data_IF_304526006117
#
_entry.id   IF_304526006117
#
_cell.length_a   1.000
_cell.length_b   1.000
_cell.length_c   1.000
_cell.angle_alpha   90.00
_cell.angle_beta   90.00
_cell.angle_gamma   90.00
#
_symmetry.space_group_name_H-M   'P 1'
#
loop_
_entity.id
_entity.type
_entity.pdbx_description
1 polymer ?
#
# COMPACT_ATOMS: atom_id res chain seq x y z
N UNK A 1 -17.86 0.06 0.81
CA UNK A 1 -17.61 -1.15 0.63
C UNK A 1 -18.86 -1.90 1.05
N UNK A 2 -19.46 -2.79 0.44
CA UNK A 2 -20.57 -3.60 0.84
C UNK A 2 -19.88 -4.45 2.10
N UNK A 3 -20.93 -5.10 2.89
CA UNK A 3 -20.52 -6.27 3.80
C UNK A 3 -19.91 -7.68 3.42
N UNK A 4 -20.49 -7.81 1.73
CA UNK A 4 -20.09 -8.76 1.30
C UNK A 4 -18.53 -8.65 0.63
N UNK A 5 -18.24 -7.31 0.26
CA UNK A 5 -17.09 -7.01 -0.04
C UNK A 5 -15.86 -7.08 0.93
N UNK A 6 -16.28 -6.54 1.87
CA UNK A 6 -15.81 -6.80 3.43
C UNK A 6 -14.86 -8.31 4.03
N UNK A 7 -16.40 -9.04 3.67
CA UNK A 7 -16.15 -10.67 3.71
C UNK A 7 -15.16 -11.25 2.96
N UNK A 8 -15.24 -10.98 1.89
CA UNK A 8 -14.35 -11.59 0.76
C UNK A 8 -13.08 -10.72 0.56
N UNK A 9 -12.48 -9.78 1.22
CA UNK A 9 -11.48 -8.99 1.93
C UNK A 9 -10.64 -10.03 2.41
N UNK A 10 -11.51 -9.73 3.63
CA UNK A 10 -10.68 -10.50 5.24
C UNK A 10 -10.44 -12.04 4.88
N UNK A 11 -11.07 -13.04 4.32
CA UNK A 11 -11.29 -14.12 4.07
C UNK A 11 -10.01 -14.57 2.80
N UNK A 12 -9.83 -13.72 1.60
CA UNK A 12 -8.88 -13.91 1.18
C UNK A 12 -7.66 -13.24 1.97
N UNK A 13 -7.22 -12.32 2.70
CA UNK A 13 -6.21 -11.96 3.40
C UNK A 13 -6.13 -12.85 4.47
N UNK A 14 -6.90 -13.66 5.21
CA UNK A 14 -6.51 -14.77 5.96
C UNK A 14 -6.46 -15.92 5.58
N UNK A 15 -6.38 -16.43 4.04
CA UNK A 15 -5.30 -16.86 3.80
C UNK A 15 -4.16 -16.67 2.96
N UNK A 16 -4.22 -15.47 2.85
CA UNK A 16 -2.80 -15.11 2.41
C UNK A 16 -1.85 -15.23 3.46
N UNK A 17 -2.47 -14.27 4.87
CA UNK A 17 -1.41 -14.82 5.99
C UNK A 17 -1.09 -15.65 6.66
N UNK A 18 -1.63 -16.45 6.08
CA UNK A 18 -1.29 -17.97 6.97
C UNK A 18 -0.07 -18.40 6.52
N UNK A 19 0.41 -17.80 5.64
CA UNK A 19 2.30 -17.88 5.23
C UNK A 19 2.65 -16.24 5.16
N UNK A 20 3.09 -16.13 6.68
CA UNK A 20 4.32 -15.19 6.78
C UNK A 20 5.29 -14.77 5.73
N UNK A 21 4.90 -13.48 5.22
CA UNK A 21 6.32 -12.91 4.71
C UNK A 21 6.24 -13.17 2.87
N UNK A 22 5.32 -14.31 2.86
CA UNK A 22 5.13 -14.77 1.30
C UNK A 22 4.40 -13.90 0.58
N UNK A 23 3.62 -13.30 1.07
CA UNK A 23 2.72 -11.88 0.26
C UNK A 23 3.73 -10.89 0.19
N UNK A 24 4.93 -10.44 1.27
CA UNK A 24 5.57 -9.43 1.10
C UNK A 24 6.43 -9.60 0.20
N UNK A 25 7.07 -11.18 0.54
CA UNK A 25 8.22 -11.14 -0.92
C UNK A 25 7.69 -11.17 -2.40
N UNK A 26 6.77 -11.31 -2.32
CA UNK A 26 6.11 -11.44 -3.75
C UNK A 26 5.89 -10.13 -4.23
N UNK A 27 5.26 -9.64 -3.51
CA UNK A 27 5.13 -8.22 -4.02
C UNK A 27 5.93 -7.24 -3.95
N UNK A 28 7.10 -7.27 -3.42
CA UNK A 28 8.85 -6.65 -4.28
C UNK A 28 9.36 -7.28 -5.21
N UNK A 29 9.09 -8.47 -5.35
CA UNK A 29 10.04 -8.93 -6.43
C UNK A 29 8.88 -8.70 -7.41
N UNK A 30 7.59 -8.50 -7.42
CA UNK A 30 6.52 -7.64 -8.51
C UNK A 30 6.95 -6.14 -8.83
N UNK A 31 7.29 -5.48 -7.75
CA UNK A 31 7.36 -4.40 -7.94
C UNK A 31 8.62 -4.20 -8.73
N UNK A 32 9.54 -4.55 -7.95
CA UNK A 32 11.13 -4.17 -8.61
C UNK A 32 11.24 -4.94 -10.18
N UNK A 33 10.52 -5.91 -10.58
CA UNK A 33 10.35 -6.65 -11.92
C UNK A 33 9.58 -5.38 -13.05
N UNK A 34 8.43 -4.42 -11.97
CA UNK A 34 7.44 -3.68 -12.93
C UNK A 34 8.12 -2.40 -12.75
N UNK A 35 9.55 -1.76 -12.17
CA UNK A 35 9.74 -0.74 -11.42
C UNK A 35 10.89 -0.94 -11.13
N UNK A 36 12.33 -1.02 -11.76
CA UNK A 36 13.29 -1.19 -11.76
C UNK A 36 14.17 0.09 -10.67
N UNK A 37 13.48 1.07 -11.54
CA UNK A 37 14.59 2.17 -11.13
C UNK A 37 14.03 2.33 -8.95
N UNK A 38 12.89 2.16 -8.89
CA UNK A 38 12.19 2.03 -7.34
C UNK A 38 13.56 1.41 -6.67
N UNK A 39 14.24 0.50 -6.68
CA UNK A 39 14.95 -0.31 -5.81
C UNK A 39 15.68 0.39 -5.08
N UNK A 40 16.18 1.43 -6.01
CA UNK A 40 17.21 2.37 -5.31
C UNK A 40 16.40 3.38 -3.90
N UNK A 41 15.36 3.35 -3.90
CA UNK A 41 14.13 3.94 -2.52
C UNK A 41 14.54 3.07 -1.25
N UNK A 42 14.76 1.95 -1.51
CA UNK A 42 14.58 0.61 -0.57
C UNK A 42 16.07 0.21 -0.17
N UNK A 43 16.17 -0.29 1.44
CA UNK A 43 18.05 -0.71 1.79
C UNK A 43 17.66 -1.99 1.30
N UNK A 44 19.26 -2.40 1.18
CA UNK A 44 19.60 -3.61 0.75
C UNK A 44 18.71 -4.64 1.47
N UNK A 45 18.77 -4.64 2.50
CA UNK A 45 18.27 -5.47 3.60
C UNK A 45 16.67 -5.41 3.82
N UNK A 46 16.00 -6.23 3.39
CA UNK A 46 14.25 -5.69 2.81
C UNK A 46 13.25 -6.71 4.27
N UNK A 47 14.05 -7.17 5.42
CA UNK A 47 13.15 -8.24 5.90
C UNK A 47 12.57 -7.23 7.05
N UNK A 48 12.79 -6.25 7.71
CA UNK A 48 11.94 -5.35 8.30
C UNK A 48 10.86 -5.07 7.53
N UNK A 49 10.60 -4.05 6.22
CA UNK A 49 9.67 -3.60 5.37
C UNK A 49 8.94 -4.82 5.09
N UNK A 50 9.25 -5.90 4.70
CA UNK A 50 8.67 -7.06 4.84
C UNK A 50 7.53 -7.49 5.65
N UNK A 51 7.95 -7.39 6.97
CA UNK A 51 7.15 -7.17 8.19
C UNK A 51 5.87 -6.14 8.31
N UNK A 52 6.66 -4.91 8.12
CA UNK A 52 5.95 -4.04 8.29
C UNK A 52 4.89 -3.80 7.26
N UNK A 53 5.03 -4.35 5.48
CA UNK A 53 4.19 -3.85 4.81
C UNK A 53 3.04 -4.85 5.15
N UNK A 54 3.26 -6.51 5.80
CA UNK A 54 2.34 -7.17 5.75
C UNK A 54 1.42 -6.49 7.28
N UNK A 55 1.96 -6.06 8.14
CA UNK A 55 1.44 -5.58 9.52
C UNK A 55 0.39 -4.13 9.23
N UNK A 56 1.04 -3.36 7.97
CA UNK A 56 0.34 -2.39 7.60
C UNK A 56 -1.21 -2.54 7.13
N UNK A 57 -0.97 -3.90 6.11
CA UNK A 57 -2.10 -4.37 5.52
C UNK A 57 -2.69 -5.00 6.27
N UNK A 58 -2.97 -6.04 7.24
CA UNK A 58 -3.53 -6.09 8.40
C UNK A 58 -4.25 -5.10 8.94
N UNK A 59 -3.85 -4.08 9.54
CA UNK A 59 -4.46 -2.83 10.24
C UNK A 59 -5.81 -2.71 9.06
N UNK A 60 -5.24 -2.27 8.03
CA UNK A 60 -6.26 -1.77 6.99
C UNK A 60 -7.59 -2.79 7.24
N UNK A 61 -7.34 -4.32 7.14
CA UNK A 61 -8.57 -5.17 6.71
C UNK A 61 -9.07 -5.62 8.26
N UNK A 62 -8.83 -4.70 9.19
CA UNK A 62 -9.22 -4.68 10.67
C UNK A 62 -10.53 -3.78 10.45
N UNK A 63 -9.93 -2.28 9.99
CA UNK A 63 -10.84 -1.36 9.70
C UNK A 63 -11.62 -1.27 8.66
N UNK A 64 -11.86 -1.80 7.58
CA UNK A 64 -12.37 -1.79 6.31
C UNK A 64 -13.58 -1.42 6.74
N UNK A 65 -14.56 -1.19 7.80
CA UNK A 65 -16.07 -0.56 8.30
C UNK A 65 -16.12 0.71 8.35
N UNK A 66 -14.55 1.36 8.99
CA UNK A 66 -14.44 2.59 9.42
C UNK A 66 -12.76 2.95 8.48
N UNK A 67 -12.59 3.07 7.98
CA UNK A 67 -11.44 3.94 7.21
C UNK A 67 -11.04 5.21 7.82
N UNK A 68 -12.27 5.93 8.61
CA UNK A 68 -11.68 7.20 8.96
C UNK A 68 -11.06 7.41 10.28
N UNK A 69 -10.94 5.73 10.83
CA UNK A 69 -9.99 6.11 11.86
C UNK A 69 -8.12 5.71 11.50
N UNK A 70 -8.45 5.49 10.36
CA UNK A 70 -6.64 5.54 9.96
C UNK A 70 -5.98 6.47 9.09
N UNK A 71 -7.17 7.66 8.66
CA UNK A 71 -7.06 8.51 7.99
C UNK A 71 -5.97 9.75 8.29
N UNK A 72 -5.49 10.11 9.23
CA UNK A 72 -4.66 10.30 9.92
C UNK A 72 -3.25 10.06 10.04
N UNK A 73 -3.18 8.70 10.18
CA UNK A 73 -2.09 7.58 10.21
C UNK A 73 -1.59 7.19 8.41
N UNK A 74 -2.32 7.25 7.68
CA UNK A 74 -2.59 7.26 6.17
C UNK A 74 -1.59 8.55 5.40
N UNK A 75 -2.37 9.76 6.10
CA UNK A 75 -1.65 10.71 5.70
C UNK A 75 -0.50 11.09 6.22
N UNK A 76 0.31 11.09 7.18
CA UNK A 76 1.16 11.00 7.79
C UNK A 76 2.28 10.02 7.12
N UNK A 77 1.70 8.67 6.83
CA UNK A 77 2.50 7.57 6.11
C UNK A 77 2.86 7.99 4.67
N UNK A 78 1.95 9.24 3.70
CA UNK A 78 2.08 9.65 2.54
C UNK A 78 3.05 10.44 2.80
N UNK A 79 3.36 11.62 3.64
CA UNK A 79 3.90 12.51 3.89
C UNK A 79 5.51 11.85 4.10
N UNK A 80 5.28 10.85 4.77
CA UNK A 80 7.02 10.21 4.82
C UNK A 80 7.40 9.56 4.02
N UNK A 81 6.69 9.03 3.05
CA UNK A 81 6.28 8.60 1.50
C UNK A 81 7.43 9.27 0.75
N UNK A 82 6.95 10.75 0.65
CA UNK A 82 7.76 11.86 -0.14
C UNK A 82 9.36 11.83 0.06
N UNK A 83 9.65 11.48 1.74
CA UNK A 83 11.04 11.61 2.16
C UNK A 83 11.66 10.78 1.31
N UNK A 84 11.37 9.61 1.12
CA UNK A 84 11.78 8.43 1.41
C UNK A 84 11.89 8.40 -0.46
N UNK A 85 11.57 9.30 -1.60
CA UNK A 85 11.57 9.76 -2.42
C UNK A 85 10.57 9.25 -3.82
N UNK A 86 9.19 8.68 -2.75
CA UNK A 86 7.79 8.04 -3.26
C UNK A 86 7.10 9.36 -4.03
N UNK A 87 6.91 9.33 -5.48
CA UNK A 87 6.30 10.52 -5.90
C UNK A 87 4.95 9.45 -6.58
N UNK A 88 3.88 10.28 -6.70
CA UNK A 88 2.55 10.28 -6.97
C UNK A 88 2.01 9.38 -8.16
N UNK A 89 3.15 8.96 -8.93
CA UNK A 89 2.61 8.45 -10.01
C UNK A 89 3.70 6.88 -9.91
N UNK A 90 3.91 6.86 -8.40
CA UNK A 90 4.41 5.24 -7.95
C UNK A 90 3.27 4.41 -7.59
N UNK A 91 2.37 5.18 -6.84
CA UNK A 91 1.09 4.63 -6.48
C UNK A 91 0.44 3.48 -7.19
N UNK A 92 0.27 3.57 -8.68
CA UNK A 92 -0.48 3.01 -9.45
C UNK A 92 0.22 1.78 -9.54
N UNK A 93 1.60 1.97 -9.90
CA UNK A 93 2.55 0.90 -9.88
C UNK A 93 2.63 -0.04 -8.94
N UNK A 94 2.41 0.79 -7.34
CA UNK A 94 2.65 -0.29 -6.22
C UNK A 94 1.16 -0.75 -6.17
N UNK A 95 0.15 -0.13 -5.95
CA UNK A 95 -1.51 -0.91 -6.40
C UNK A 95 -0.97 -2.11 -7.17
N UNK A 96 -0.63 -2.36 -8.79
CA UNK A 96 -0.44 -3.27 -9.51
C UNK A 96 0.31 -4.01 -8.93
N UNK A 97 1.35 -3.87 -8.28
CA UNK A 97 1.99 -5.18 -7.79
C UNK A 97 1.64 -6.06 -6.27
N UNK A 98 1.11 -5.29 -5.83
CA UNK A 98 0.13 -5.59 -4.73
C UNK A 98 -0.91 -6.45 -5.00
N UNK A 99 -1.56 -6.28 -6.34
CA UNK A 99 -2.52 -7.17 -6.61
C UNK A 99 -2.38 -8.19 -7.09
N UNK A 100 -1.08 -8.05 -8.17
CA UNK A 100 -0.43 -9.25 -8.64
C UNK A 100 0.63 -10.46 -7.90
N UNK A 101 0.44 -9.87 -6.74
CA UNK A 101 1.26 -10.38 -5.29
C UNK A 101 0.14 -11.31 -4.70
N UNK A 102 -1.28 -10.43 -4.49
CA UNK A 102 -2.42 -11.30 -3.81
C UNK A 102 -2.82 -12.38 -4.56
N UNK A 103 -2.92 -11.87 -5.78
CA UNK A 103 -3.49 -13.20 -7.30
C UNK A 103 -2.35 -14.71 -6.99
N UNK A 104 -1.23 -14.01 -7.06
CA UNK A 104 -0.28 -15.36 -6.90
C UNK A 104 -0.26 -15.66 -6.07
N UNK A 105 -0.74 -15.45 -4.65
CA UNK A 105 -0.86 -15.89 -3.54
C UNK A 105 -2.44 -16.52 -2.46
N UNK A 106 -3.41 -16.65 -3.74
CA UNK A 106 -5.21 -16.85 -3.72
C UNK A 106 -5.36 -18.00 -4.67
N UNK A 107 -5.39 -19.02 -4.08
CA UNK A 107 -5.97 -19.91 -4.20
C UNK A 107 -7.41 -19.94 -5.33
N UNK A 108 -8.09 -18.89 -5.00
CA UNK A 108 -9.08 -18.82 -5.75
C UNK A 108 -9.74 -16.90 -5.80
N UNK A 109 -9.36 -16.83 -6.80
CA UNK A 109 -9.21 -15.62 -7.72
C UNK A 109 -9.96 -15.33 -8.76
N UNK A 110 -10.95 -14.40 -8.55
CA UNK A 110 -11.81 -13.98 -9.57
C UNK A 110 -11.80 -12.15 -9.76
N UNK A 111 -12.70 -11.58 -10.50
CA UNK A 111 -13.05 -10.60 -10.65
C UNK A 111 -13.52 -9.62 -9.81
N UNK A 112 -14.28 -10.43 -8.93
CA UNK A 112 -15.02 -9.66 -7.95
C UNK A 112 -13.77 -9.36 -6.68
N UNK A 113 -13.19 -10.06 -6.50
CA UNK A 113 -12.06 -10.31 -5.51
C UNK A 113 -11.03 -9.61 -6.02
N UNK A 114 -10.81 -9.07 -7.19
CA UNK A 114 -9.78 -8.29 -7.99
C UNK A 114 -10.42 -6.64 -7.51
N UNK A 115 -12.00 -6.29 -8.01
CA UNK A 115 -12.20 -5.25 -7.64
C UNK A 115 -12.29 -5.28 -6.25
N UNK A 116 -12.94 -5.52 -5.56
CA UNK A 116 -12.62 -5.35 -4.01
C UNK A 116 -10.91 -5.16 -3.42
N UNK A 117 -10.01 -5.81 -3.79
CA UNK A 117 -8.42 -5.31 -3.46
C UNK A 117 -8.43 -3.94 -4.72
N UNK A 118 -8.80 -3.74 -5.60
CA UNK A 118 -8.59 -2.85 -6.60
C UNK A 118 -9.10 -1.38 -5.18
N UNK A 119 -10.11 -1.26 -5.08
CA UNK A 119 -10.84 -0.81 -3.81
C UNK A 119 -10.32 0.00 -2.37
N UNK A 120 -10.15 -1.48 -2.41
CA UNK A 120 -9.15 -1.46 -0.78
C UNK A 120 -7.91 -0.38 -0.35
N UNK A 121 -6.82 -0.95 -1.84
CA UNK A 121 -5.83 -0.41 -1.71
C UNK A 121 -5.83 1.09 -2.44
N UNK A 122 -6.85 1.63 -2.96
CA UNK A 122 -6.98 2.82 -3.81
C UNK A 122 -7.61 3.65 -2.37
N UNK A 123 -8.46 3.23 -1.49
CA UNK A 123 -8.89 3.49 -0.10
C UNK A 123 -7.93 4.17 0.71
N UNK A 124 -6.22 3.19 0.81
CA UNK A 124 -5.33 3.58 1.33
C UNK A 124 -4.59 4.50 0.35
N UNK A 125 -4.09 4.36 -0.72
CA UNK A 125 -3.84 5.53 -1.39
C UNK A 125 -3.96 6.86 -1.34
N UNK A 126 -5.36 7.02 -1.42
CA UNK A 126 -6.27 8.19 -1.22
C UNK A 126 -5.54 9.41 -0.56
N UNK A 127 -5.89 8.95 1.05
CA UNK A 127 -5.74 9.89 2.19
C UNK A 127 -3.98 9.63 2.27
N UNK A 128 -2.98 8.65 1.87
CA UNK A 128 -1.79 8.68 1.42
C UNK A 128 -0.94 10.31 0.82
N UNK A 129 -1.72 10.25 -0.94
CA UNK A 129 -1.50 10.75 -1.69
C UNK A 129 -2.03 12.64 -1.15
N UNK A 130 -2.73 12.97 -0.23
CA UNK A 130 -3.56 13.99 0.27
C UNK A 130 -2.22 14.36 1.07
N UNK A 131 -1.75 13.30 2.45
CA UNK A 131 -0.70 14.25 3.43
C UNK A 131 0.46 14.16 1.98
N UNK A 132 1.11 13.43 1.03
CA UNK A 132 1.95 13.60 0.66
C UNK A 132 2.07 15.16 0.02
N UNK A 133 0.77 15.46 -0.83
CA UNK A 133 0.55 16.70 -1.51
C UNK A 133 0.83 17.96 -0.43
N UNK A 134 0.03 18.02 1.19
CA UNK A 134 0.24 18.79 1.61
C UNK A 134 2.15 19.01 2.25
N UNK A 135 2.50 17.71 2.49
CA UNK A 135 3.94 17.88 2.44
C UNK A 135 4.93 18.44 1.56
N UNK A 136 4.63 18.39 0.04
CA UNK A 136 4.94 18.48 -0.47
C UNK A 136 5.03 20.61 -1.06
N UNK A 137 3.75 20.94 -0.43
CA UNK A 137 3.10 22.24 -0.40
C UNK A 137 4.16 23.12 0.57
N UNK A 138 4.03 22.89 1.40
CA UNK A 138 4.56 22.86 2.91
C UNK A 138 6.04 23.33 2.75
N UNK A 139 6.78 21.80 2.30
CA UNK A 139 8.06 22.71 1.51
C UNK A 139 8.65 23.25 0.85
N UNK A 140 7.64 23.44 -0.38
CA UNK A 140 7.98 24.77 -1.42
C UNK A 140 7.84 25.63 -1.11
N UNK A 141 6.45 26.27 -0.01
CA UNK A 141 6.53 27.24 0.58
C UNK A 141 7.62 27.45 1.78
N UNK A 142 8.73 26.89 1.90
CA UNK A 142 9.74 26.98 3.62
C UNK A 142 10.89 27.25 1.54
N UNK A 143 10.83 26.66 0.83
CA UNK A 143 12.31 27.03 -0.26
C UNK A 143 11.87 28.30 -1.12
N UNK A 144 10.59 28.74 -0.93
CA UNK A 144 10.30 29.92 -1.41
C UNK A 144 10.53 31.04 -0.65
N UNK A 145 10.67 31.08 0.97
CA UNK A 145 10.94 32.06 1.69
C UNK A 145 12.85 32.57 1.71
N UNK A 146 13.78 31.45 1.29
CA UNK A 146 14.78 31.67 0.68
C UNK A 146 15.71 30.50 2.60
N UNK A 147 14.75 29.40 2.96
CA UNK A 147 15.04 28.67 4.15
C UNK A 147 15.96 27.69 3.34
#
# INVERSE_FOLDING_TARGET
>A
MTPESIARLRSSFSEVAAQPRVLAGRFYKELFEAAPHLRALFPADMTSLQGHFEAALALVIRNLEDMTVLQDSLRDLGAQHVGWGAKPGDYAIVRDAIIRALRASSANWNDDLQADWHRAITAIAIPMLQGAAVHTAVFAERMAEGE
#
